data_IF_575406754275
#
_entry.id   IF_575406754275
#
_cell.length_a   1.000
_cell.length_b   1.000
_cell.length_c   1.000
_cell.angle_alpha   90.00
_cell.angle_beta   90.00
_cell.angle_gamma   90.00
#
_symmetry.space_group_name_H-M   'P 1'
#
loop_
_entity.id
_entity.type
_entity.pdbx_description
1 polymer ?
#
# COMPACT_ATOMS: atom_id res chain seq x y z
N UNK A 1 41.80 -86.85 38.20
CA UNK A 1 40.23 -85.90 38.51
C UNK A 1 40.05 -85.03 36.51
N UNK A 2 38.97 -85.42 36.90
CA UNK A 2 38.15 -85.14 35.39
C UNK A 2 37.12 -83.84 35.33
N UNK A 3 37.57 -82.43 35.23
CA UNK A 3 36.36 -81.50 35.17
C UNK A 3 35.49 -81.52 34.32
N UNK A 4 34.14 -82.14 34.49
CA UNK A 4 33.49 -81.48 33.13
C UNK A 4 33.08 -80.18 33.06
N UNK A 5 33.36 -79.72 31.85
CA UNK A 5 32.81 -78.25 31.30
C UNK A 5 31.55 -78.36 31.14
N UNK A 6 30.71 -77.92 31.58
CA UNK A 6 29.16 -78.16 31.62
C UNK A 6 28.75 -76.59 30.38
N UNK A 7 28.57 -77.07 29.43
CA UNK A 7 28.24 -76.19 28.07
C UNK A 7 26.45 -75.49 28.79
N UNK A 8 26.18 -74.39 29.17
CA UNK A 8 25.06 -73.47 29.09
C UNK A 8 24.60 -73.22 27.93
N UNK A 9 23.71 -73.96 27.07
CA UNK A 9 22.91 -73.38 26.06
C UNK A 9 21.97 -71.94 26.32
N UNK A 10 22.26 -70.83 26.30
CA UNK A 10 21.81 -69.43 25.99
C UNK A 10 20.89 -69.77 25.01
N UNK A 11 19.38 -70.08 24.88
CA UNK A 11 18.37 -70.50 23.93
C UNK A 11 18.56 -68.98 23.55
N UNK A 12 18.73 -68.23 22.38
CA UNK A 12 18.31 -67.66 21.39
C UNK A 12 16.87 -67.49 21.25
N UNK A 13 15.78 -67.06 21.99
CA UNK A 13 14.64 -66.43 21.83
C UNK A 13 14.22 -65.09 22.02
N UNK A 14 13.43 -64.29 21.15
CA UNK A 14 13.16 -63.00 21.24
C UNK A 14 13.99 -61.53 21.64
N UNK A 15 14.16 -60.89 20.80
CA UNK A 15 13.68 -59.94 20.62
C UNK A 15 13.33 -58.55 18.95
N UNK A 16 12.70 -58.73 18.95
CA UNK A 16 11.41 -58.01 18.04
C UNK A 16 12.34 -56.71 17.24
N UNK A 17 13.36 -56.99 15.99
CA UNK A 17 13.59 -56.57 15.16
C UNK A 17 12.25 -55.70 14.48
N UNK A 18 11.42 -55.05 14.97
CA UNK A 18 10.57 -54.24 14.61
C UNK A 18 11.57 -52.53 13.82
N UNK A 19 11.49 -52.49 12.86
CA UNK A 19 12.21 -51.78 12.11
C UNK A 19 11.38 -50.79 12.35
N UNK A 20 11.35 -49.80 13.58
CA UNK A 20 10.86 -48.06 13.31
C UNK A 20 11.79 -47.71 12.60
N UNK A 21 11.50 -47.55 11.27
CA UNK A 21 12.28 -46.02 10.75
C UNK A 21 11.70 -45.48 11.26
N UNK A 22 12.85 -44.58 12.32
CA UNK A 22 12.62 -43.13 12.62
C UNK A 22 12.00 -42.13 11.53
N UNK A 23 11.21 -42.18 11.35
CA UNK A 23 10.62 -41.18 10.21
C UNK A 23 11.35 -40.25 10.74
N UNK A 24 12.40 -39.38 9.83
CA UNK A 24 13.07 -38.54 9.56
C UNK A 24 11.89 -36.92 10.00
N UNK A 25 11.64 -36.14 10.71
CA UNK A 25 11.14 -34.91 11.18
C UNK A 25 10.92 -34.60 9.83
N UNK A 26 9.52 -34.42 9.59
CA UNK A 26 9.11 -33.36 8.25
C UNK A 26 9.60 -32.31 8.33
N UNK A 27 10.59 -31.64 9.32
CA UNK A 27 10.88 -30.32 9.55
C UNK A 27 11.10 -29.12 8.32
N UNK A 28 11.95 -29.85 7.05
CA UNK A 28 12.33 -29.10 6.08
C UNK A 28 11.08 -28.66 5.21
N UNK A 29 9.71 -29.31 5.16
CA UNK A 29 8.85 -29.44 4.45
C UNK A 29 8.03 -28.45 5.04
N UNK A 30 7.92 -28.32 5.91
CA UNK A 30 7.55 -27.46 6.74
C UNK A 30 7.77 -25.88 6.99
N UNK A 31 8.65 -25.89 6.39
CA UNK A 31 9.77 -24.69 6.49
C UNK A 31 9.44 -24.27 5.00
N UNK A 32 9.31 -24.80 4.10
CA UNK A 32 9.34 -24.80 2.53
C UNK A 32 8.25 -24.77 2.42
N UNK A 33 7.29 -24.96 3.06
CA UNK A 33 5.67 -24.60 2.88
C UNK A 33 5.57 -23.22 3.35
N UNK A 34 6.12 -22.57 4.85
CA UNK A 34 6.44 -21.55 5.45
C UNK A 34 6.22 -20.24 4.33
N UNK A 35 7.82 -20.26 4.05
CA UNK A 35 8.32 -20.04 3.06
C UNK A 35 7.51 -19.24 1.70
N UNK A 36 6.78 -20.58 1.45
CA UNK A 36 6.03 -20.41 -0.14
C UNK A 36 4.90 -19.59 -0.01
N UNK A 37 4.36 -20.06 1.19
CA UNK A 37 2.60 -19.13 1.48
C UNK A 37 3.25 -17.77 2.01
N UNK A 38 4.26 -17.31 2.93
CA UNK A 38 4.81 -16.16 2.52
C UNK A 38 5.23 -15.07 1.92
N UNK A 39 5.85 -15.92 0.56
CA UNK A 39 5.96 -15.25 -0.66
C UNK A 39 4.94 -14.77 -1.29
N UNK A 40 3.89 -16.01 -1.32
CA UNK A 40 2.37 -15.69 -2.01
C UNK A 40 1.30 -14.97 -1.60
N UNK A 41 2.00 -14.38 -0.42
CA UNK A 41 1.02 -13.30 0.49
C UNK A 41 1.40 -12.16 0.50
N UNK A 42 2.85 -12.04 0.23
CA UNK A 42 3.56 -10.70 -0.15
C UNK A 42 3.00 -10.16 -2.17
N UNK A 43 3.50 -11.28 -2.70
CA UNK A 43 2.91 -11.31 -4.11
C UNK A 43 1.69 -10.33 -4.14
N UNK A 44 0.51 -10.83 -3.61
CA UNK A 44 -0.65 -10.39 -3.46
C UNK A 44 -1.04 -9.47 -2.90
N UNK A 45 -0.21 -8.90 -1.97
CA UNK A 45 -0.39 -7.57 -1.31
C UNK A 45 0.10 -6.34 -2.80
N UNK A 46 1.46 -6.68 -2.67
CA UNK A 46 2.37 -6.11 -4.16
C UNK A 46 1.31 -5.48 -5.23
N UNK A 47 0.32 -6.91 -5.52
CA UNK A 47 -0.39 -7.40 -6.71
C UNK A 47 -1.66 -6.05 -6.61
N UNK A 48 -2.08 -5.90 -5.47
CA UNK A 48 -3.22 -5.45 -4.89
C UNK A 48 -3.34 -4.22 -4.67
N UNK A 49 -1.71 -3.54 -3.88
CA UNK A 49 -1.41 -2.16 -3.92
C UNK A 49 -0.87 -1.60 -5.11
N UNK A 50 -0.99 -2.33 -6.39
CA UNK A 50 -0.90 -1.80 -7.53
C UNK A 50 -1.85 -1.48 -8.27
N UNK A 51 -2.84 -2.32 -8.33
CA UNK A 51 -4.16 -2.53 -9.34
C UNK A 51 -5.10 -1.50 -8.66
N UNK A 52 -5.10 -1.61 -6.90
CA UNK A 52 -6.54 -1.22 -6.24
C UNK A 52 -6.33 0.00 -5.72
N UNK A 53 -6.84 1.15 -6.02
CA UNK A 53 -6.61 2.29 -5.27
C UNK A 53 -7.14 2.55 -3.36
N UNK A 54 -7.86 1.74 -3.40
CA UNK A 54 -8.62 1.30 -1.81
C UNK A 54 -6.87 1.05 -1.21
N UNK A 55 -5.87 0.17 -1.49
CA UNK A 55 -5.39 -0.67 -0.92
C UNK A 55 -4.37 0.57 0.26
N UNK A 56 -4.43 1.67 -0.43
CA UNK A 56 -3.40 2.74 0.54
C UNK A 56 -4.12 3.66 1.94
N UNK A 57 -5.67 3.48 1.35
CA UNK A 57 -6.44 3.81 2.35
C UNK A 57 -6.85 2.34 3.58
N UNK A 58 -7.00 1.11 2.97
CA UNK A 58 -6.83 0.15 4.08
C UNK A 58 -5.84 0.09 4.58
N UNK A 59 -4.21 0.14 4.27
CA UNK A 59 -3.31 -0.27 4.93
C UNK A 59 -3.14 1.01 6.02
N UNK A 60 -3.60 2.43 5.87
CA UNK A 60 -3.87 3.57 6.71
C UNK A 60 -4.50 3.43 7.51
N UNK A 61 -5.73 2.99 7.33
CA UNK A 61 -6.92 2.12 8.38
C UNK A 61 -6.19 0.94 9.44
N UNK A 62 -5.47 0.55 8.85
CA UNK A 62 -5.14 -0.99 9.68
C UNK A 62 -3.93 -0.21 10.79
N UNK A 63 -3.17 0.60 9.89
CA UNK A 63 -1.86 1.19 10.79
C UNK A 63 -2.40 2.06 11.69
N UNK A 64 -3.88 2.86 12.04
CA UNK A 64 -4.56 3.53 12.69
C UNK A 64 -5.00 2.27 14.09
N UNK A 65 -5.49 1.41 13.26
CA UNK A 65 -6.43 0.36 14.38
C UNK A 65 -5.47 -0.45 14.85
N UNK A 66 -4.36 -0.70 14.50
CA UNK A 66 -2.89 -1.13 15.36
C UNK A 66 -2.51 -0.62 16.18
N UNK A 67 -2.23 0.90 15.92
CA UNK A 67 -1.98 1.61 16.64
C UNK A 67 0.00 2.16 16.40
N UNK A 68 -0.23 1.66 15.30
CA UNK A 68 1.00 1.98 14.22
C UNK A 68 1.24 3.57 14.20
N UNK A 69 -0.03 4.13 13.78
CA UNK A 69 -0.28 5.64 13.49
C UNK A 69 -1.27 6.02 14.48
N UNK A 70 -0.87 7.27 15.17
CA UNK A 70 -1.51 7.84 16.34
C UNK A 70 -1.92 9.13 15.09
N UNK A 71 -3.38 9.30 15.00
CA UNK A 71 -4.45 10.52 14.49
C UNK A 71 -3.70 11.33 15.70
N UNK A 72 -3.38 12.67 15.46
CA UNK A 72 -3.14 13.76 15.94
C UNK A 72 -4.56 14.34 16.66
N UNK A 73 -4.62 14.90 17.35
CA UNK A 73 -6.09 15.14 18.13
C UNK A 73 -6.66 16.53 17.46
N UNK A 74 -5.84 17.28 16.49
CA UNK A 74 -5.88 18.08 15.87
C UNK A 74 -7.23 17.57 13.89
N UNK A 75 -8.53 17.74 14.38
CA UNK A 75 -9.34 17.38 13.08
C UNK A 75 -9.66 18.82 12.28
N UNK A 76 -8.50 19.18 12.42
CA UNK A 76 -8.53 20.40 11.23
C UNK A 76 -8.55 20.24 9.52
N UNK A 77 -7.58 19.25 9.08
CA UNK A 77 -7.80 19.06 7.93
C UNK A 77 -8.58 17.78 7.28
N UNK A 78 -9.58 17.50 8.16
CA UNK A 78 -10.69 16.36 7.30
C UNK A 78 -11.67 16.62 8.26
N UNK A 79 -12.36 17.39 7.40
CA UNK A 79 -13.69 17.84 8.03
C UNK A 79 -14.38 16.23 8.17
N UNK A 80 -15.04 15.86 9.38
CA UNK A 80 -16.21 14.98 9.72
C UNK A 80 -15.68 13.16 9.10
N UNK A 81 -14.30 12.84 9.63
CA UNK A 81 -13.81 11.64 9.91
C UNK A 81 -14.33 10.52 10.51
N UNK A 82 -15.24 10.88 11.37
CA UNK A 82 -15.83 9.78 12.43
C UNK A 82 -16.73 8.94 11.07
N UNK A 83 -17.26 9.33 9.84
CA UNK A 83 -17.95 8.29 8.84
C UNK A 83 -16.35 7.49 8.40
N UNK A 84 -15.73 8.01 7.89
CA UNK A 84 -14.47 7.13 7.32
C UNK A 84 -13.99 6.17 7.81
N UNK A 85 -14.68 5.92 8.63
CA UNK A 85 -14.00 4.56 9.49
C UNK A 85 -14.98 3.84 9.94
N UNK A 86 -16.46 3.66 8.92
CA UNK A 86 -17.58 3.25 8.71
C UNK A 86 -17.03 1.43 8.32
N UNK A 87 -16.98 0.60 8.71
CA UNK A 87 -16.63 -0.90 8.53
C UNK A 87 -17.21 -1.13 7.08
N UNK A 88 -18.66 -0.31 7.23
CA UNK A 88 -19.11 -1.14 5.54
C UNK A 88 -18.56 -0.91 4.37
N UNK A 89 -17.25 -0.05 4.34
CA UNK A 89 -17.12 0.65 2.96
C UNK A 89 -15.58 -0.41 2.90
N UNK A 90 -14.52 -0.13 4.28
CA UNK A 90 -13.27 -0.78 3.58
C UNK A 90 -13.14 -2.17 4.85
N UNK A 91 -14.34 -2.14 5.63
CA UNK A 91 -14.07 -3.55 6.51
C UNK A 91 -13.20 -4.71 6.07
N UNK A 92 -13.70 -5.02 4.96
CA UNK A 92 -13.38 -6.59 4.18
C UNK A 92 -11.98 -6.22 3.70
N UNK A 93 -11.70 -5.35 3.52
CA UNK A 93 -10.38 -5.21 2.69
C UNK A 93 -9.28 -5.25 3.78
N UNK A 94 -9.91 -4.24 4.96
CA UNK A 94 -8.71 -4.12 5.88
C UNK A 94 -8.58 -5.77 6.82
N UNK A 95 -9.66 -6.03 6.41
CA UNK A 95 -9.41 -7.82 7.14
C UNK A 95 -8.75 -8.55 6.01
N UNK A 96 -8.81 -8.60 5.12
CA UNK A 96 -7.98 -9.34 3.99
C UNK A 96 -6.27 -9.07 4.52
N UNK A 97 -6.15 -7.67 4.20
CA UNK A 97 -4.51 -6.99 4.54
C UNK A 97 -4.19 -7.39 5.80
N UNK A 98 -5.45 -7.67 7.12
CA UNK A 98 -4.44 -7.80 8.51
C UNK A 98 -3.96 -9.39 8.42
N UNK A 99 -5.24 -10.26 7.44
CA UNK A 99 -4.60 -11.93 7.39
C UNK A 99 -3.59 -11.68 6.52
N UNK A 100 -3.55 -11.47 5.65
CA UNK A 100 -2.02 -11.56 4.90
C UNK A 100 -0.83 -11.68 5.49
N UNK A 101 -0.91 -9.81 6.69
CA UNK A 101 0.04 -9.55 7.52
C UNK A 101 0.31 -10.51 8.29
N UNK A 102 -0.86 -11.13 8.94
CA UNK A 102 -0.58 -11.92 10.25
C UNK A 102 -0.11 -13.36 9.60
N UNK A 103 -0.47 -13.52 8.43
CA UNK A 103 0.27 -14.77 7.55
C UNK A 103 1.52 -15.17 7.30
N UNK A 104 2.12 -13.79 6.97
CA UNK A 104 3.58 -13.44 7.19
C UNK A 104 4.41 -13.31 8.21
N UNK A 105 3.47 -12.66 9.11
CA UNK A 105 4.75 -12.81 10.23
C UNK A 105 4.16 -14.15 11.06
N UNK A 106 3.58 -14.80 11.21
CA UNK A 106 3.09 -16.61 11.77
C UNK A 106 4.23 -17.16 10.71
N UNK A 107 4.41 -17.18 9.92
CA UNK A 107 4.92 -18.35 9.08
C UNK A 107 6.32 -17.91 9.57
N UNK A 108 6.85 -16.31 9.40
CA UNK A 108 7.82 -15.75 9.69
C UNK A 108 9.06 -16.47 11.02
N UNK A 109 8.17 -16.62 12.20
CA UNK A 109 8.32 -16.65 13.65
C UNK A 109 7.92 -18.37 13.34
N UNK A 110 7.40 -19.10 12.73
CA UNK A 110 7.79 -20.57 12.62
C UNK A 110 9.25 -20.84 12.04
N UNK A 111 9.15 -20.15 10.56
CA UNK A 111 11.02 -20.24 10.10
C UNK A 111 11.85 -19.98 11.22
N UNK A 112 12.32 -19.27 12.15
CA UNK A 112 12.75 -18.70 13.07
C UNK A 112 13.38 -20.21 14.15
N UNK A 113 12.05 -20.30 14.74
CA UNK A 113 11.75 -21.35 15.91
C UNK A 113 12.51 -23.16 15.33
N UNK A 114 12.19 -23.23 14.07
CA UNK A 114 12.50 -24.43 13.68
C UNK A 114 13.94 -24.72 12.87
N UNK A 115 13.97 -23.00 12.93
CA UNK A 115 15.94 -22.83 12.18
C UNK A 115 16.74 -23.29 13.26
N UNK A 116 16.42 -22.92 14.66
CA UNK A 116 16.94 -22.65 15.62
C UNK A 116 16.99 -23.82 16.69
N UNK A 117 15.82 -24.72 16.49
CA UNK A 117 15.55 -26.25 16.83
C UNK A 117 16.45 -27.26 16.30
N UNK A 118 16.65 -27.14 14.92
CA UNK A 118 16.93 -28.49 13.89
C UNK A 118 18.59 -28.27 13.96
N UNK A 119 19.19 -27.17 14.22
CA UNK A 119 20.73 -26.83 13.95
C UNK A 119 21.24 -27.14 12.52
N UNK A 120 20.09 -26.90 11.41
CA UNK A 120 20.64 -27.54 10.02
C UNK A 120 21.26 -26.01 9.26
N UNK A 121 22.00 -26.19 8.51
CA UNK A 121 22.56 -25.00 7.65
C UNK A 121 21.18 -24.58 6.62
N UNK A 122 20.41 -25.53 5.97
CA UNK A 122 19.25 -25.16 5.30
C UNK A 122 18.21 -24.96 6.07
N UNK A 123 18.35 -24.83 6.90
CA UNK A 123 16.62 -24.83 7.43
C UNK A 123 17.29 -23.06 8.30
N UNK A 124 18.11 -22.89 7.95
CA UNK A 124 18.83 -21.43 8.86
C UNK A 124 18.67 -20.78 7.30
N UNK A 125 19.08 -21.12 6.30
CA UNK A 125 18.92 -20.67 4.95
C UNK A 125 17.38 -20.25 4.34
N UNK A 126 16.55 -21.02 4.77
CA UNK A 126 15.05 -20.65 4.64
C UNK A 126 14.72 -20.13 5.36
N UNK A 127 14.69 -19.88 6.53
CA UNK A 127 14.57 -18.79 7.39
C UNK A 127 15.02 -17.55 7.35
N UNK A 128 16.42 -17.15 6.81
CA UNK A 128 16.62 -16.09 6.41
C UNK A 128 16.25 -16.04 5.07
N UNK A 129 15.84 -16.43 3.92
CA UNK A 129 14.83 -16.08 3.24
C UNK A 129 13.41 -15.58 3.57
N UNK A 130 12.63 -16.36 4.26
CA UNK A 130 11.97 -16.25 4.93
C UNK A 130 11.29 -14.57 5.79
N UNK A 131 12.58 -14.52 6.83
CA UNK A 131 13.03 -12.74 6.97
C UNK A 131 13.09 -11.83 6.27
N UNK A 132 14.11 -12.14 5.03
CA UNK A 132 14.52 -11.26 3.78
C UNK A 132 12.99 -10.85 3.13
N UNK A 133 11.82 -11.64 2.87
CA UNK A 133 10.38 -11.50 2.28
C UNK A 133 9.50 -10.75 3.36
N UNK A 134 9.18 -10.96 4.04
CA UNK A 134 8.92 -10.12 5.48
C UNK A 134 9.06 -8.83 5.42
N UNK A 135 10.90 -8.25 5.25
CA UNK A 135 11.45 -7.24 4.92
C UNK A 135 11.48 -6.33 3.82
N UNK A 136 11.21 -7.23 3.18
CA UNK A 136 11.14 -6.61 1.52
C UNK A 136 9.69 -5.90 1.15
N UNK A 137 8.58 -6.35 2.14
CA UNK A 137 7.36 -5.85 1.52
C UNK A 137 7.17 -4.16 1.55
N UNK A 138 7.74 -3.29 2.90
CA UNK A 138 7.86 -1.97 3.14
C UNK A 138 9.17 -1.11 1.48
N UNK A 139 9.87 -1.77 1.25
CA UNK A 139 10.51 -2.11 0.36
C UNK A 139 10.39 -1.82 -1.08
N UNK A 140 9.46 -2.53 -1.54
CA UNK A 140 8.73 -2.52 -2.96
C UNK A 140 6.86 -1.68 -2.83
N UNK A 141 6.63 -1.65 -1.74
CA UNK A 141 5.43 -0.92 -1.54
C UNK A 141 5.57 0.48 -1.62
N UNK A 142 6.95 1.20 -1.56
CA UNK A 142 6.93 2.77 -1.87
C UNK A 142 7.14 2.38 -3.54
N UNK A 143 7.72 2.00 -4.22
CA UNK A 143 7.70 1.68 -5.44
C UNK A 143 6.72 1.55 -5.92
N UNK A 144 6.09 0.40 -6.12
CA UNK A 144 4.57 -0.28 -6.17
C UNK A 144 3.57 1.38 -6.95
N UNK A 145 3.42 1.76 -5.26
CA UNK A 145 2.76 3.18 -4.92
C UNK A 145 3.07 4.60 -5.78
N UNK A 146 3.85 4.60 -6.03
CA UNK A 146 4.68 5.36 -7.13
C UNK A 146 4.65 5.39 -8.11
N UNK A 147 4.98 4.06 -8.89
CA UNK A 147 4.03 3.61 -9.83
C UNK A 147 2.76 3.67 -10.28
N UNK A 148 2.68 3.43 -9.43
CA UNK A 148 0.63 3.26 -9.32
C UNK A 148 0.36 4.90 -9.74
N UNK A 149 0.91 5.36 -8.86
CA UNK A 149 0.37 6.87 -8.63
C UNK A 149 0.62 7.81 -10.26
N UNK A 150 1.80 7.38 -10.80
CA UNK A 150 2.46 8.00 -11.98
C UNK A 150 1.66 7.17 -13.09
N UNK A 151 1.03 6.32 -12.78
CA UNK A 151 0.13 5.54 -14.00
C UNK A 151 -1.35 5.87 -13.99
N UNK A 152 -2.05 6.17 -12.54
CA UNK A 152 -3.37 7.13 -12.74
C UNK A 152 -2.88 8.18 -13.12
N UNK A 153 -1.91 9.16 -12.39
CA UNK A 153 -1.79 10.76 -13.12
C UNK A 153 -1.37 10.90 -14.99
N UNK A 154 -1.01 9.50 -15.48
CA UNK A 154 -1.22 9.46 -16.79
C UNK A 154 -2.24 9.33 -17.64
N UNK A 155 -3.11 8.37 -16.74
CA UNK A 155 -4.65 8.07 -17.04
C UNK A 155 -5.27 9.19 -17.10
N UNK A 156 -4.60 9.98 -16.28
CA UNK A 156 -5.98 11.37 -15.45
C UNK A 156 -5.97 12.35 -16.23
N UNK A 157 -4.37 12.66 -16.72
CA UNK A 157 -3.78 13.99 -17.79
C UNK A 157 -4.90 14.09 -18.81
N UNK A 158 -5.52 13.27 -20.01
CA UNK A 158 -6.56 14.09 -20.93
C UNK A 158 -7.29 14.64 -20.46
N UNK A 159 -8.38 14.13 -19.48
CA UNK A 159 -9.57 14.87 -18.53
C UNK A 159 -8.92 16.49 -18.08
N UNK A 160 -7.64 15.71 -17.00
CA UNK A 160 -7.11 17.53 -16.83
C UNK A 160 -7.01 18.27 -17.92
N UNK A 161 -6.37 17.74 -18.99
CA UNK A 161 -6.18 18.87 -20.35
C UNK A 161 -7.51 19.47 -20.91
N UNK A 162 -9.02 18.45 -20.82
CA UNK A 162 -9.91 18.81 -21.20
C UNK A 162 -10.53 19.80 -20.42
N UNK A 163 -10.31 19.80 -19.09
CA UNK A 163 -10.50 20.85 -17.88
C UNK A 163 -10.20 21.81 -18.01
N UNK A 164 -8.84 21.94 -17.97
CA UNK A 164 -7.69 23.27 -18.27
C UNK A 164 -8.25 23.90 -19.51
N UNK A 165 -8.05 23.44 -20.57
CA UNK A 165 -8.63 23.94 -21.56
C UNK A 165 -9.68 24.95 -21.97
N UNK A 166 -10.94 24.61 -20.84
CA UNK A 166 -12.03 24.77 -21.08
C UNK A 166 -11.74 25.99 -20.09
N UNK A 167 -11.09 25.66 -19.23
CA UNK A 167 -11.03 26.79 -17.86
C UNK A 167 -10.12 27.68 -17.57
N UNK A 168 -9.17 27.57 -18.94
CA UNK A 168 -8.46 28.59 -18.72
C UNK A 168 -8.26 29.82 -19.21
N UNK A 169 -9.59 29.95 -20.31
CA UNK A 169 -10.23 31.97 -20.66
C UNK A 169 -11.01 31.96 -19.57
N UNK A 170 -12.32 31.03 -19.26
CA UNK A 170 -13.24 31.79 -18.46
C UNK A 170 -13.78 30.64 -17.05
N UNK A 171 -13.03 31.39 -15.56
CA UNK A 171 -13.36 31.01 -14.71
C UNK A 171 -14.59 30.51 -13.97
N UNK A 172 -15.55 30.15 -13.94
CA UNK A 172 -16.89 30.04 -13.74
C UNK A 172 -17.20 30.36 -12.94
N UNK A 173 -17.96 30.93 -12.45
CA UNK A 173 -18.56 31.74 -11.34
C UNK A 173 -20.16 31.22 -10.79
N UNK A 174 -20.57 29.83 -11.88
CA UNK A 174 -21.80 29.27 -11.74
C UNK A 174 -20.97 27.39 -12.05
N UNK A 175 -21.94 26.73 -11.49
CA UNK A 175 -22.02 25.27 -11.82
C UNK A 175 -21.62 25.14 -13.08
N UNK A 176 -20.56 24.22 -13.99
CA UNK A 176 -20.48 23.90 -15.04
C UNK A 176 -20.26 22.76 -15.62
N UNK A 177 -20.55 21.70 -16.16
CA UNK A 177 -20.34 20.47 -16.68
C UNK A 177 -19.46 20.56 -17.80
N UNK A 178 -18.11 19.53 -17.42
CA UNK A 178 -17.14 19.85 -17.79
C UNK A 178 -16.56 17.79 -18.26
N UNK A 179 -16.40 17.14 -19.23
CA UNK A 179 -16.41 15.72 -19.32
C UNK A 179 -17.25 14.67 -18.31
N UNK A 180 -18.14 15.48 -18.19
CA UNK A 180 -19.65 14.73 -17.81
C UNK A 180 -19.18 14.98 -15.85
N UNK A 181 -18.06 15.77 -15.53
CA UNK A 181 -18.01 15.97 -14.36
C UNK A 181 -18.93 17.53 -13.89
N UNK A 182 -19.41 17.72 -12.64
CA UNK A 182 -20.10 18.83 -12.29
C UNK A 182 -18.89 19.83 -11.34
N UNK A 183 -18.47 20.83 -11.81
CA UNK A 183 -17.76 21.69 -11.74
C UNK A 183 -18.24 23.06 -10.74
N UNK A 184 -17.90 23.19 -9.65
CA UNK A 184 -18.32 24.58 -9.07
C UNK A 184 -17.75 25.68 -8.27
N UNK A 185 -18.44 27.10 -8.48
CA UNK A 185 -17.28 27.60 -7.75
C UNK A 185 -16.99 27.36 -5.94
N UNK A 186 -15.76 27.39 -5.39
CA UNK A 186 -16.18 27.57 -3.50
C UNK A 186 -16.40 29.19 -3.62
N UNK A 187 -17.69 29.19 -2.82
CA UNK A 187 -17.76 30.89 -2.21
C UNK A 187 -17.25 31.31 -1.46
N UNK A 188 -16.33 30.60 -1.00
CA UNK A 188 -15.11 31.42 0.47
C UNK A 188 -13.61 31.47 -0.82
N UNK A 189 -13.64 31.26 -2.10
CA UNK A 189 -12.01 30.95 -2.55
C UNK A 189 -12.47 31.38 -3.98
N UNK A 190 -12.29 32.40 -4.43
CA UNK A 190 -12.15 32.71 -6.05
C UNK A 190 -11.48 31.83 -6.70
N UNK A 191 -10.47 31.80 -6.34
CA UNK A 191 -9.59 30.67 -6.89
C UNK A 191 -9.64 28.99 -7.29
N UNK A 192 -10.37 28.81 -6.63
CA UNK A 192 -10.61 27.40 -6.27
C UNK A 192 -12.20 26.85 -6.66
N UNK A 193 -12.00 25.92 -7.68
CA UNK A 193 -13.43 25.03 -8.24
C UNK A 193 -13.67 24.17 -6.89
N UNK A 194 -14.95 23.17 -7.19
CA UNK A 194 -15.15 21.88 -6.45
C UNK A 194 -15.40 20.91 -7.50
N UNK A 195 -15.17 19.78 -7.53
CA UNK A 195 -15.90 18.43 -8.50
C UNK A 195 -16.84 18.45 -7.69
N UNK A 196 -18.43 18.10 -8.04
CA UNK A 196 -19.65 18.18 -6.84
C UNK A 196 -19.81 16.51 -6.90
N UNK A 197 -19.81 16.51 -8.13
CA UNK A 197 -20.39 14.32 -8.37
C UNK A 197 -19.52 13.05 -8.37
N UNK A 198 -18.18 13.64 -8.17
CA UNK A 198 -16.85 12.54 -7.47
C UNK A 198 -17.07 11.00 -6.90
N UNK A 199 -18.63 11.15 -6.54
CA UNK A 199 -19.09 10.15 -5.71
C UNK A 199 -19.93 9.06 -6.82
N UNK A 200 -20.58 9.58 -7.63
CA UNK A 200 -21.66 9.16 -8.62
C UNK A 200 -20.91 8.71 -9.52
N UNK A 201 -20.11 9.01 -10.18
CA UNK A 201 -19.50 8.04 -11.34
C UNK A 201 -18.44 6.76 -11.00
N UNK A 202 -19.32 5.62 -10.87
CA UNK A 202 -18.94 4.19 -11.16
C UNK A 202 -18.21 4.23 -11.55
N UNK A 203 -18.25 4.44 -12.88
CA UNK A 203 -17.09 4.44 -13.86
C UNK A 203 -15.91 4.81 -13.77
N UNK A 204 -15.58 5.94 -12.64
CA UNK A 204 -14.46 6.75 -12.54
C UNK A 204 -13.64 6.43 -11.82
N UNK A 205 -12.60 5.50 -11.74
CA UNK A 205 -11.57 5.38 -11.11
C UNK A 205 -11.59 6.69 -9.89
N UNK A 206 -11.30 6.10 -8.35
CA UNK A 206 -11.32 6.97 -6.82
C UNK A 206 -9.91 7.92 -7.10
N UNK A 207 -9.76 8.25 -8.23
CA UNK A 207 -8.45 8.97 -8.29
C UNK A 207 -8.53 10.59 -8.52
N UNK A 208 -9.51 10.99 -9.66
CA UNK A 208 -9.47 12.37 -9.43
C UNK A 208 -10.28 13.07 -8.66
N UNK A 209 -9.33 14.22 -7.51
CA UNK A 209 -9.84 14.88 -6.35
C UNK A 209 -10.72 15.61 -6.90
N UNK A 210 -11.28 16.48 -5.54
CA UNK A 210 -12.46 17.41 -5.33
C UNK A 210 -12.11 18.76 -5.75
N UNK A 211 -10.71 19.19 -5.72
CA UNK A 211 -10.45 20.29 -6.04
C UNK A 211 -9.40 20.90 -7.01
N UNK A 212 -10.03 21.73 -7.82
CA UNK A 212 -9.26 22.39 -8.96
C UNK A 212 -8.55 23.91 -8.73
N UNK A 213 -7.28 24.22 -8.71
CA UNK A 213 -6.74 25.32 -7.98
C UNK A 213 -6.16 25.87 -9.56
N UNK A 214 -6.39 27.64 -9.31
CA UNK A 214 -5.74 28.28 -9.76
C UNK A 214 -4.53 29.21 -9.22
N UNK A 215 -3.72 29.01 -9.60
CA UNK A 215 -2.18 30.06 -8.44
C UNK A 215 -2.39 31.45 -9.42
N UNK A 216 -1.51 32.39 -7.86
CA UNK A 216 -1.20 33.52 -8.82
C UNK A 216 -0.08 33.83 -9.87
N UNK A 217 0.28 32.19 -9.87
CA UNK A 217 1.19 32.03 -10.66
C UNK A 217 0.81 31.63 -12.26
N UNK A 218 -0.28 31.48 -12.00
CA UNK A 218 -1.12 30.90 -12.61
C UNK A 218 -1.25 29.24 -13.12
N UNK A 219 -0.27 28.45 -12.21
CA UNK A 219 -0.52 27.13 -12.55
C UNK A 219 -2.05 26.86 -12.19
N UNK A 220 -2.42 25.96 -13.25
CA UNK A 220 -3.39 25.02 -12.79
C UNK A 220 -3.19 23.70 -12.01
N UNK A 221 -3.98 23.52 -11.19
CA UNK A 221 -3.71 22.18 -10.25
C UNK A 221 -5.17 21.55 -10.02
N UNK A 222 -4.84 19.80 -10.07
CA UNK A 222 -5.65 19.29 -9.77
C UNK A 222 -5.57 18.29 -8.40
N UNK A 223 -6.12 17.97 -7.64
CA UNK A 223 -5.89 17.23 -6.66
C UNK A 223 -5.89 16.11 -6.67
N UNK A 224 -5.88 14.92 -6.00
CA UNK A 224 -5.63 13.43 -6.01
C UNK A 224 -6.68 12.53 -5.30
N UNK A 225 -8.04 12.45 -4.89
CA UNK A 225 -8.09 11.63 -3.76
C UNK A 225 -7.71 11.22 -3.01
N UNK A 226 -6.90 9.80 -3.72
CA UNK A 226 -6.05 8.61 -2.85
C UNK A 226 -4.60 9.37 -2.36
N UNK A 227 -4.51 10.03 -2.62
CA UNK A 227 -3.06 11.06 -2.27
C UNK A 227 -2.86 12.47 -2.16
N UNK A 228 -3.65 13.01 -0.74
CA UNK A 228 -4.52 14.23 -0.53
C UNK A 228 -3.12 15.11 -0.70
N UNK A 229 -1.83 14.60 -0.74
CA UNK A 229 -0.39 15.80 -0.75
C UNK A 229 -0.16 15.63 -2.43
N UNK A 230 -0.85 14.81 -3.79
CA UNK A 230 -0.34 14.84 -4.80
C UNK A 230 -1.27 15.29 -5.22
N UNK A 231 -0.87 16.37 -6.57
CA UNK A 231 -1.60 17.14 -7.64
C UNK A 231 -1.17 16.91 -9.02
N UNK A 232 -1.94 17.11 -9.97
CA UNK A 232 -1.37 17.29 -11.23
C UNK A 232 -1.60 18.66 -11.54
N UNK A 233 -0.04 18.91 -12.27
CA UNK A 233 -0.42 20.97 -12.33
C UNK A 233 0.44 20.77 -13.19
N UNK A 234 -0.14 22.21 -14.10
CA UNK A 234 0.23 22.72 -15.69
C UNK A 234 0.56 23.98 -15.31
N UNK A 235 1.62 24.11 -15.62
CA UNK A 235 2.58 25.35 -15.82
C UNK A 235 2.55 25.98 -17.26
N UNK A 236 2.35 27.30 -17.59
CA UNK A 236 2.13 27.46 -18.72
C UNK A 236 3.16 28.13 -19.25
N UNK A 237 4.37 28.74 -18.45
CA UNK A 237 5.79 29.69 -18.97
C UNK A 237 6.49 28.12 -18.47
N UNK A 238 6.22 26.98 -18.54
CA UNK A 238 7.27 25.74 -18.09
C UNK A 238 7.99 25.61 -17.06
N UNK A 239 7.67 26.32 -15.90
CA UNK A 239 8.46 26.55 -14.37
C UNK A 239 8.09 25.16 -13.91
N UNK A 240 9.24 24.76 -13.25
CA UNK A 240 8.86 23.77 -12.50
C UNK A 240 8.11 24.29 -11.18
N UNK A 241 7.72 23.50 -10.95
CA UNK A 241 6.42 23.11 -9.58
C UNK A 241 7.38 23.70 -8.20
N UNK A 242 6.47 24.68 -7.74
CA UNK A 242 7.01 25.95 -6.27
C UNK A 242 6.00 25.30 -5.67
N UNK A 243 6.36 26.38 -4.45
CA UNK A 243 5.57 26.31 -3.58
C UNK A 243 4.21 27.27 -3.70
N UNK A 244 3.60 27.06 -3.27
CA UNK A 244 2.08 27.66 -3.68
C UNK A 244 1.38 28.17 -2.25
N UNK A 245 0.55 28.88 -2.24
CA UNK A 245 -0.19 29.25 -0.84
C UNK A 245 -1.76 28.64 -1.28
N UNK A 246 -1.91 27.19 -0.67
CA UNK A 246 -2.71 26.21 -0.83
C UNK A 246 -4.30 27.22 -0.12
N UNK A 247 -4.20 27.86 1.29
CA UNK A 247 -4.34 28.20 1.94
C UNK A 247 -3.80 29.27 2.39
N UNK A 248 -4.94 30.50 2.98
CA UNK A 248 -3.58 31.51 4.60
C UNK A 248 -3.09 30.89 5.14
N UNK A 249 -2.68 29.65 5.66
CA UNK A 249 -2.12 28.44 6.54
C UNK A 249 -1.14 28.02 5.89
N UNK A 250 -0.14 28.47 5.81
CA UNK A 250 1.24 27.59 5.33
C UNK A 250 1.53 27.02 3.62
N UNK A 251 2.02 27.83 3.12
CA UNK A 251 2.15 27.29 1.73
C UNK A 251 3.01 25.86 1.66
N UNK A 252 2.50 24.63 1.42
CA UNK A 252 3.08 23.07 1.57
C UNK A 252 3.59 22.95 0.01
N UNK A 253 4.80 22.59 0.64
CA UNK A 253 5.95 22.60 -0.40
C UNK A 253 6.24 21.22 -1.19
N UNK A 254 6.93 21.48 -2.13
CA UNK A 254 6.91 20.15 -3.01
C UNK A 254 7.99 19.64 -2.74
N UNK A 255 7.75 18.46 -2.66
CA UNK A 255 8.75 17.19 -1.89
C UNK A 255 9.15 16.46 -3.05
N UNK A 256 8.64 15.95 -4.05
CA UNK A 256 8.87 15.69 -4.99
C UNK A 256 8.11 15.58 -6.47
N UNK A 257 8.82 16.25 -7.80
CA UNK A 257 7.74 16.05 -9.00
C UNK A 257 8.42 15.35 -10.14
N UNK A 258 7.33 14.74 -11.21
CA UNK A 258 7.68 13.95 -12.12
C UNK A 258 7.06 14.53 -13.48
N UNK A 259 7.86 15.01 -14.15
CA UNK A 259 7.13 15.14 -15.33
C UNK A 259 6.15 13.83 -16.33
N UNK A 260 4.29 14.75 -16.70
CA UNK A 260 4.14 13.54 -17.40
C UNK A 260 4.25 13.85 -18.83
N UNK A 261 4.35 15.18 -19.12
CA UNK A 261 4.43 15.62 -20.46
C UNK A 261 5.39 17.03 -20.45
N UNK A 262 5.51 17.70 -21.75
CA UNK A 262 5.63 19.35 -21.17
C UNK A 262 4.52 20.06 -20.39
N UNK A 263 5.30 20.85 -19.67
CA UNK A 263 4.24 21.97 -19.11
C UNK A 263 3.39 21.26 -17.44
N UNK A 264 3.04 19.93 -17.60
CA UNK A 264 2.83 19.03 -17.13
C UNK A 264 3.48 18.10 -16.32
N UNK A 265 2.78 18.33 -14.24
CA UNK A 265 3.53 17.71 -13.82
C UNK A 265 2.86 17.22 -12.74
N UNK A 266 3.23 15.89 -12.07
CA UNK A 266 2.77 15.21 -11.30
C UNK A 266 3.65 15.85 -9.98
N UNK A 267 3.23 16.26 -8.63
CA UNK A 267 3.42 16.85 -8.05
C UNK A 267 3.29 16.54 -6.60
N UNK A 268 4.20 16.07 -5.56
CA UNK A 268 4.20 15.81 -4.43
C UNK A 268 4.00 16.88 -3.28
N UNK A 269 3.02 17.02 -2.27
CA UNK A 269 3.42 17.97 -1.31
C UNK A 269 4.10 17.42 0.11
N UNK A 270 4.46 18.16 0.92
CA UNK A 270 4.72 17.95 1.90
C UNK A 270 4.79 19.13 3.17
N UNK A 271 4.35 18.76 4.54
CA UNK A 271 5.00 19.55 5.77
C UNK A 271 5.83 20.24 5.83
N UNK A 272 6.29 21.06 6.21
CA UNK A 272 7.73 21.67 6.09
C UNK A 272 8.16 21.80 7.86
#
# INVERSE_FOLDING_TARGET
MRTKHVTVELDQSSDNSSGQSAEKPRWPLVQLWCLAVSLMSTVLLLAWAYRDASFDMSLWILKVKTGVIKIPHTGLLFGSQSQVLDWDVYGARVAIAGLLFAIIGACSVIGVVLALSVHNTRTFVVALLQVAVAFTFPTFEQKVCRARLHRQAANLLPICKEIRGRLHDDWPDHEVTISGLQIRPRRDYSDMLYIANYRRTKDWDETLGLFIYRDDSNAFRVNLVQFPSANIEYHEDGSLPGRYAANKYSAPVPVSFMPLEPNWYLVMYGDS
#
